data_IF_151238498632
#
_entry.id   IF_151238498632
#
_cell.length_a   1.000
_cell.length_b   1.000
_cell.length_c   1.000
_cell.angle_alpha   90.00
_cell.angle_beta   90.00
_cell.angle_gamma   90.00
#
_symmetry.space_group_name_H-M   'P 1'
#
loop_
_entity.id
_entity.type
_entity.pdbx_description
1 polymer ?
#
# COMPACT_ATOMS: atom_id res chain seq x y z
N UNK A 1 4.22 -6.76 14.01
CA UNK A 1 5.82 -7.04 13.14
C UNK A 1 5.73 -7.23 11.68
N UNK A 2 7.00 -7.27 11.08
CA UNK A 2 6.89 -6.75 9.66
C UNK A 2 6.58 -8.16 8.90
N UNK A 3 6.51 -9.46 9.68
CA UNK A 3 5.80 -10.89 8.88
C UNK A 3 3.98 -11.08 9.21
N UNK A 4 3.43 -10.46 10.13
CA UNK A 4 2.14 -10.08 9.93
C UNK A 4 1.85 -8.77 9.15
N UNK A 5 2.62 -8.14 9.06
CA UNK A 5 2.18 -7.11 8.20
C UNK A 5 2.05 -7.50 6.30
N UNK A 6 3.33 -8.82 6.34
CA UNK A 6 3.28 -9.32 4.89
C UNK A 6 2.06 -10.59 4.44
N UNK A 7 2.01 -11.19 5.81
CA UNK A 7 0.59 -12.08 5.94
C UNK A 7 -1.01 -11.42 5.62
N UNK A 8 -0.93 -9.99 6.10
CA UNK A 8 -2.22 -9.13 5.93
C UNK A 8 -2.13 -8.70 4.74
N UNK A 9 -1.09 -8.22 4.12
CA UNK A 9 -1.00 -7.75 2.60
C UNK A 9 -1.14 -8.88 1.58
N UNK A 10 -0.61 -9.74 2.10
CA UNK A 10 -0.44 -11.44 0.75
C UNK A 10 -1.83 -11.42 0.88
N UNK A 11 -2.76 -11.74 1.89
CA UNK A 11 -4.16 -11.90 2.41
C UNK A 11 -4.97 -10.43 1.46
N UNK A 12 -5.08 -9.39 1.52
CA UNK A 12 -5.67 -8.40 0.73
C UNK A 12 -5.41 -8.47 -0.65
N UNK A 13 -4.32 -8.13 -1.43
CA UNK A 13 -4.03 -8.24 -2.52
C UNK A 13 -3.34 -9.55 -3.38
N UNK A 14 -4.15 -9.35 -4.46
CA UNK A 14 -3.62 -10.81 -5.79
C UNK A 14 -2.82 -10.10 -6.27
N UNK A 15 -2.54 -8.30 -6.87
CA UNK A 15 -1.91 -7.99 -7.32
C UNK A 15 -1.46 -6.29 -6.61
N UNK A 16 0.11 -6.32 -6.67
CA UNK A 16 0.53 -5.01 -6.05
C UNK A 16 1.61 -4.58 -6.93
N UNK A 17 1.78 -3.34 -7.58
CA UNK A 17 2.57 -2.77 -8.64
C UNK A 17 2.99 -1.52 -8.38
N UNK A 18 4.06 -1.07 -7.97
CA UNK A 18 4.32 0.23 -8.14
C UNK A 18 5.19 0.81 -9.21
N UNK A 19 4.44 1.91 -9.59
CA UNK A 19 4.95 2.35 -10.93
C UNK A 19 5.77 3.45 -10.82
N UNK A 20 6.67 4.07 -11.62
CA UNK A 20 7.25 5.47 -11.79
C UNK A 20 7.69 6.05 -10.43
N UNK A 21 8.41 5.26 -9.80
CA UNK A 21 9.11 5.66 -8.55
C UNK A 21 9.92 7.05 -8.80
N UNK A 22 9.51 8.17 -7.87
CA UNK A 22 10.63 9.50 -8.06
C UNK A 22 11.32 9.25 -6.62
N UNK A 23 12.21 9.60 -6.96
CA UNK A 23 13.01 9.46 -5.59
C UNK A 23 13.60 11.29 -5.34
N UNK A 24 13.60 11.50 -3.80
CA UNK A 24 13.63 12.91 -3.36
C UNK A 24 14.43 12.47 -1.69
N UNK A 25 15.89 12.77 -2.14
CA UNK A 25 16.82 12.44 -1.04
C UNK A 25 16.51 13.63 -0.25
N UNK A 26 17.03 13.71 1.04
CA UNK A 26 16.87 14.52 2.57
C UNK A 26 18.02 14.26 3.59
N UNK A 27 18.76 15.24 2.93
CA UNK A 27 20.15 14.70 4.13
C UNK A 27 20.58 13.42 3.73
N UNK A 28 21.37 13.04 4.86
CA UNK A 28 21.98 11.57 4.44
C UNK A 28 21.02 10.31 4.68
N UNK A 29 20.28 9.99 5.52
CA UNK A 29 19.69 8.69 5.35
C UNK A 29 18.18 8.84 5.19
N UNK A 30 18.00 9.81 4.76
CA UNK A 30 16.50 10.12 4.09
C UNK A 30 15.82 10.05 2.81
N UNK A 31 14.78 8.93 2.55
CA UNK A 31 14.43 9.20 1.03
C UNK A 31 13.17 9.24 1.20
N UNK A 32 12.74 10.27 0.42
CA UNK A 32 10.85 10.63 -0.05
C UNK A 32 10.57 9.72 -1.21
N UNK A 33 10.02 9.01 -1.80
CA UNK A 33 9.63 8.43 -3.04
C UNK A 33 8.07 8.85 -3.23
N UNK A 34 7.67 9.99 -4.19
CA UNK A 34 6.23 9.58 -4.98
C UNK A 34 6.18 8.78 -6.06
N UNK A 35 5.31 8.10 -5.92
CA UNK A 35 4.49 6.66 -7.04
C UNK A 35 3.42 6.63 -7.36
N UNK A 36 3.14 5.81 -8.08
CA UNK A 36 2.01 5.50 -8.91
C UNK A 36 1.92 3.99 -8.06
N UNK A 37 0.83 3.43 -7.22
CA UNK A 37 0.04 2.28 -6.71
C UNK A 37 -1.07 1.84 -7.69
N UNK A 38 -0.89 0.35 -8.46
CA UNK A 38 -1.80 -0.55 -9.30
C UNK A 38 -2.29 -1.94 -8.34
N UNK A 39 -3.28 -1.78 -7.12
CA UNK A 39 -3.51 -3.41 -7.06
C UNK A 39 -5.05 -3.44 -7.29
N UNK A 40 -4.57 -5.32 -7.02
CA UNK A 40 -6.00 -5.62 -6.90
C UNK A 40 -6.37 -6.55 -5.87
N UNK A 41 -7.59 -6.28 -5.12
CA UNK A 41 -8.59 -6.52 -3.81
C UNK A 41 -8.57 -8.30 -4.14
N UNK A 42 -7.96 -9.05 -3.46
CA UNK A 42 -8.43 -10.26 -3.23
C UNK A 42 -9.86 -10.87 -2.88
N UNK A 43 -10.37 -10.26 -1.56
CA UNK A 43 -11.22 -10.58 -1.63
C UNK A 43 -12.58 -10.44 -2.20
N UNK A 44 -12.63 -8.57 -2.92
CA UNK A 44 -13.82 -8.45 -3.52
C UNK A 44 -13.64 -8.40 -5.53
N UNK A 45 -12.30 -8.25 -5.97
CA UNK A 45 -11.50 -8.67 -7.32
C UNK A 45 -11.38 -6.82 -7.37
N UNK A 46 -11.83 -5.98 -6.86
CA UNK A 46 -11.59 -4.50 -6.93
C UNK A 46 -10.20 -3.93 -7.50
N UNK A 47 -9.83 -3.18 -8.67
CA UNK A 47 -9.21 -2.86 -9.09
C UNK A 47 -8.76 -1.50 -7.80
N UNK A 48 -7.47 -0.94 -7.68
CA UNK A 48 -7.31 0.49 -6.79
C UNK A 48 -6.29 0.69 -7.77
N UNK A 49 -5.91 2.17 -7.76
CA UNK A 49 -5.05 3.17 -8.42
C UNK A 49 -5.28 4.42 -7.85
N UNK A 50 -3.79 4.86 -7.23
CA UNK A 50 -3.64 5.64 -6.38
C UNK A 50 -2.13 6.29 -5.98
N UNK A 51 -2.07 7.66 -6.07
CA UNK A 51 -0.78 8.36 -5.76
C UNK A 51 -0.22 7.92 -4.26
N UNK A 52 1.01 7.29 -4.69
CA UNK A 52 1.53 7.11 -2.76
C UNK A 52 2.98 8.24 -2.53
N UNK A 53 2.87 8.56 -1.72
CA UNK A 53 3.69 9.40 -1.01
C UNK A 53 4.41 8.26 0.12
N UNK A 54 5.98 8.13 0.14
CA UNK A 54 6.41 7.06 1.19
C UNK A 54 7.41 7.80 1.68
N UNK A 55 8.50 7.95 3.27
CA UNK A 55 9.22 7.66 3.61
C UNK A 55 10.38 6.67 4.20
N UNK A 56 11.47 6.78 3.85
CA UNK A 56 12.43 5.67 4.24
C UNK A 56 13.33 6.38 5.01
N UNK A 57 14.19 5.86 5.68
CA UNK A 57 15.08 6.42 6.66
C UNK A 57 16.33 5.26 6.46
N UNK A 58 17.20 5.30 5.67
CA UNK A 58 17.86 4.07 5.17
C UNK A 58 19.42 4.15 5.74
N UNK A 59 20.23 3.51 6.40
CA UNK A 59 21.18 3.33 6.96
C UNK A 59 22.02 1.79 6.67
N UNK A 60 23.60 2.20 6.12
CA UNK A 60 24.23 0.84 5.82
C UNK A 60 23.57 0.21 4.67
N UNK A 61 23.09 0.21 3.99
CA UNK A 61 22.14 0.14 2.91
C UNK A 61 20.75 -0.89 3.41
N UNK A 62 20.30 -0.46 4.21
CA UNK A 62 19.00 -1.01 4.65
C UNK A 62 18.27 0.03 5.44
N UNK A 63 16.87 -0.39 5.43
CA UNK A 63 15.82 0.35 5.36
C UNK A 63 15.62 0.42 7.18
N UNK A 64 16.11 1.12 7.58
CA UNK A 64 15.31 0.94 8.91
C UNK A 64 13.77 1.20 9.60
N UNK A 65 13.46 2.30 8.64
CA UNK A 65 12.27 3.05 8.28
C UNK A 65 11.36 3.00 7.42
N UNK A 66 10.36 2.47 7.14
CA UNK A 66 9.18 2.78 6.18
C UNK A 66 8.05 3.27 6.35
N UNK A 67 7.36 4.53 6.16
CA UNK A 67 5.97 5.11 6.39
C UNK A 67 5.14 5.92 5.12
N UNK A 68 4.34 5.16 4.64
CA UNK A 68 3.03 5.80 3.67
C UNK A 68 2.71 7.24 4.68
N UNK A 69 2.77 7.86 3.56
CA UNK A 69 1.93 9.28 4.39
C UNK A 69 0.36 9.87 3.11
N UNK A 70 0.88 10.07 2.17
CA UNK A 70 -0.56 10.39 1.30
C UNK A 70 -1.13 9.05 0.47
N UNK A 71 -1.96 8.75 0.76
CA UNK A 71 -2.92 7.57 0.07
C UNK A 71 -4.45 8.34 0.59
N UNK A 72 -5.42 8.06 -0.65
CA UNK A 72 -6.38 7.81 -0.18
C UNK A 72 -7.78 6.90 0.24
N UNK A 73 -7.59 7.19 1.48
CA UNK A 73 -8.06 5.97 2.46
C UNK A 73 -9.35 6.15 1.98
N UNK A 74 -10.21 6.82 1.74
CA UNK A 74 -11.71 6.87 1.48
C UNK A 74 -12.04 6.18 0.13
N UNK A 75 -11.38 6.18 -1.04
CA UNK A 75 -11.06 5.36 -1.78
C UNK A 75 -10.43 4.24 -1.97
N UNK A 76 -9.79 3.93 -0.76
CA UNK A 76 -9.19 2.50 -0.62
C UNK A 76 -10.33 1.83 -0.16
N UNK A 77 -11.51 1.85 1.21
CA UNK A 77 -11.97 1.48 1.91
C UNK A 77 -13.02 0.51 1.09
N UNK A 78 -13.59 1.07 -0.07
CA UNK A 78 -14.08 -0.07 -0.63
C UNK A 78 -13.87 -1.47 -1.45
N UNK A 79 -12.45 -1.20 -1.89
CA UNK A 79 -11.49 -2.67 -1.85
C UNK A 79 -10.76 -3.74 -0.75
N UNK A 80 -10.91 -2.78 -0.06
CA UNK A 80 -10.34 -3.46 1.81
C UNK A 80 -11.82 -4.20 2.49
N UNK A 81 -13.12 -3.39 2.98
CA UNK A 81 -13.93 -4.12 2.95
C UNK A 81 -14.51 -5.64 2.03
N UNK A 82 -14.64 -6.92 2.95
CA UNK A 82 -14.92 -7.85 2.14
C UNK A 82 -16.35 -7.34 1.74
N UNK A 83 -16.79 -7.56 0.84
CA UNK A 83 -18.62 -7.67 0.63
C UNK A 83 -19.05 -8.19 1.65
N UNK A 84 -20.08 -7.71 2.52
CA UNK A 84 -20.94 -8.33 3.25
C UNK A 84 -21.84 -8.85 2.32
N UNK A 85 -21.82 -10.46 2.21
CA UNK A 85 -22.69 -10.62 1.83
C UNK A 85 -24.14 -10.26 2.35
N UNK A 86 -25.15 -9.55 1.61
CA UNK A 86 -26.38 -9.36 2.36
C UNK A 86 -27.03 -10.65 2.25
N UNK A 87 -27.06 -11.12 3.23
CA UNK A 87 -27.40 -12.59 4.33
C UNK A 87 -29.39 -11.40 4.44
N UNK A 88 -29.59 -11.59 3.44
CA UNK A 88 -31.06 -11.52 3.13
C UNK A 88 -31.55 -11.57 2.49
N UNK A 89 -31.96 -13.29 2.54
CA UNK A 89 -32.79 -14.14 1.30
C UNK A 89 -33.24 -15.32 2.74
N UNK A 90 -33.77 -15.98 3.34
CA UNK A 90 -35.50 -15.79 2.96
C UNK A 90 -36.60 -16.21 4.81
#
# INVERSE_FOLDING_TARGET
>A
GFKGWMEAFGRQWSSLEVKNPQFYPSGEDVIFSRSHVYAVSRPTGREVDWPLLQFFRVRNNRILELRPFHWDTAAMLPAMRATREDTHAQ
#
